data_IF_671172649317
#
_entry.id   IF_671172649317
#
_cell.length_a   1.000
_cell.length_b   1.000
_cell.length_c   1.000
_cell.angle_alpha   90.00
_cell.angle_beta   90.00
_cell.angle_gamma   90.00
#
_symmetry.space_group_name_H-M   'P 1'
#
loop_
_entity.id
_entity.type
_entity.pdbx_description
1 polymer ?
#
# COMPACT_ATOMS: atom_id res chain seq x y z
N UNK A 1 -36.27 7.82 23.97
CA UNK A 1 -34.88 7.75 24.17
C UNK A 1 -33.99 7.18 23.67
N UNK A 2 -34.15 6.06 24.21
CA UNK A 2 -33.31 4.67 23.70
C UNK A 2 -33.26 4.29 22.41
N UNK A 3 -34.79 4.21 22.24
CA UNK A 3 -34.61 3.51 20.60
C UNK A 3 -34.37 4.88 19.55
N UNK A 4 -34.54 6.05 19.46
CA UNK A 4 -33.60 6.88 18.51
C UNK A 4 -31.65 7.10 19.18
N UNK A 5 -31.37 6.98 20.28
CA UNK A 5 -30.08 6.23 20.35
C UNK A 5 -29.19 5.06 19.63
N UNK A 6 -30.34 4.36 19.77
CA UNK A 6 -30.21 2.87 19.01
C UNK A 6 -30.13 2.85 17.56
N UNK A 7 -31.59 3.47 17.25
CA UNK A 7 -31.30 4.09 15.48
C UNK A 7 -29.60 4.93 15.22
N UNK A 8 -29.64 5.44 15.88
CA UNK A 8 -28.06 6.48 15.56
C UNK A 8 -26.84 5.64 15.61
N UNK A 9 -26.93 4.59 16.74
CA UNK A 9 -25.86 3.72 16.72
C UNK A 9 -25.75 2.83 15.46
N UNK A 10 -26.94 2.00 14.89
CA UNK A 10 -26.58 1.17 13.70
C UNK A 10 -26.52 1.96 12.06
N UNK A 11 -26.96 3.42 12.48
CA UNK A 11 -26.55 3.79 11.05
C UNK A 11 -25.15 4.29 11.53
N UNK A 12 -24.19 4.48 11.86
CA UNK A 12 -23.00 5.03 12.33
C UNK A 12 -22.35 3.48 12.05
N UNK A 13 -22.79 2.41 12.23
CA UNK A 13 -22.20 1.43 12.11
C UNK A 13 -21.98 0.64 10.49
N UNK A 14 -22.94 1.12 10.01
CA UNK A 14 -23.72 1.40 8.44
C UNK A 14 -22.59 1.87 7.73
N UNK A 15 -22.80 2.99 8.21
CA UNK A 15 -21.44 4.26 7.64
C UNK A 15 -19.97 3.59 7.49
N UNK A 16 -19.51 3.04 9.13
CA UNK A 16 -18.07 2.90 9.16
C UNK A 16 -17.92 1.09 8.18
N UNK A 17 -19.61 0.36 7.96
CA UNK A 17 -18.91 -0.74 6.88
C UNK A 17 -19.17 -0.05 5.52
N UNK A 18 -19.62 0.79 5.00
CA UNK A 18 -19.68 1.70 3.66
C UNK A 18 -18.07 2.16 3.59
N UNK A 19 -17.56 3.18 4.38
CA UNK A 19 -16.50 3.20 4.47
C UNK A 19 -15.24 2.48 3.88
N UNK A 20 -15.56 1.18 4.61
CA UNK A 20 -14.53 0.33 4.93
C UNK A 20 -14.23 -0.63 3.12
N UNK A 21 -15.50 -0.75 2.61
CA UNK A 21 -16.15 -0.99 1.27
C UNK A 21 -15.27 0.08 0.27
N UNK A 22 -15.80 0.86 0.60
CA UNK A 22 -14.88 1.98 -0.33
C UNK A 22 -13.21 2.24 -0.20
N UNK A 23 -12.99 2.22 0.66
CA UNK A 23 -11.29 2.04 0.86
C UNK A 23 -10.56 0.89 0.45
N UNK A 24 -11.76 -1.00 0.40
CA UNK A 24 -10.94 -1.71 -0.26
C UNK A 24 -11.19 -1.44 -1.97
N UNK A 25 -12.62 -1.07 -2.17
CA UNK A 25 -12.70 -0.99 -3.64
C UNK A 25 -11.66 0.16 -4.24
N UNK A 26 -10.88 1.28 -3.48
CA UNK A 26 -10.25 2.33 -3.75
C UNK A 26 -8.65 1.72 -4.26
N UNK A 27 -8.34 0.83 -3.06
CA UNK A 27 -7.03 0.00 -3.02
C UNK A 27 -6.95 -0.84 -4.24
N UNK A 28 -8.13 -1.75 -4.48
CA UNK A 28 -8.37 -2.49 -5.20
C UNK A 28 -8.00 -2.19 -6.57
N UNK A 29 -8.52 -0.86 -6.94
CA UNK A 29 -8.34 0.06 -8.24
C UNK A 29 -7.10 -0.02 -8.60
N UNK A 30 -6.38 0.80 -7.94
CA UNK A 30 -4.96 1.38 -7.44
C UNK A 30 -4.07 0.11 -7.85
N UNK A 31 -4.49 -0.66 -6.86
CA UNK A 31 -3.65 -2.30 -7.45
C UNK A 31 -3.42 -2.02 -8.48
N UNK A 32 -4.62 -2.89 -9.42
CA UNK A 32 -4.69 -3.39 -10.67
C UNK A 32 -4.10 -2.16 -11.79
N UNK A 33 -4.91 -0.79 -11.27
CA UNK A 33 -3.73 0.37 -12.31
C UNK A 33 -2.27 -0.03 -12.46
N UNK A 34 -1.60 -0.24 -10.84
CA UNK A 34 -0.38 -0.39 -10.40
C UNK A 34 0.41 -1.62 -11.65
N UNK A 35 -0.51 -2.45 -11.55
CA UNK A 35 0.10 -4.18 -11.78
C UNK A 35 -0.33 -4.02 -13.46
N UNK A 36 -1.37 -3.65 -13.35
CA UNK A 36 -1.16 -3.19 -15.18
C UNK A 36 -0.22 -2.10 -15.92
N UNK A 37 -0.12 -1.26 -15.30
CA UNK A 37 0.83 -0.34 -15.66
C UNK A 37 2.52 -0.77 -15.98
N UNK A 38 2.72 -1.08 -14.93
CA UNK A 38 4.09 -1.83 -14.24
C UNK A 38 4.29 -2.97 -15.46
N UNK A 39 3.39 -3.96 -16.00
CA UNK A 39 3.68 -4.64 -16.93
C UNK A 39 3.83 -4.01 -18.07
N UNK A 40 2.91 -3.06 -18.38
CA UNK A 40 3.00 -2.23 -19.59
C UNK A 40 4.22 -1.79 -19.81
N UNK A 41 4.96 -1.24 -18.44
CA UNK A 41 6.37 -0.66 -18.99
C UNK A 41 7.07 -1.61 -19.36
N UNK A 42 6.83 -2.85 -18.41
CA UNK A 42 7.95 -3.93 -18.94
C UNK A 42 7.84 -4.37 -20.44
N UNK A 43 6.77 -4.34 -20.58
CA UNK A 43 6.48 -4.66 -22.27
C UNK A 43 7.08 -3.63 -23.28
N UNK A 44 6.87 -2.37 -22.82
CA UNK A 44 7.45 -1.07 -23.74
C UNK A 44 8.94 -1.48 -23.63
N UNK A 45 9.28 -1.26 -22.82
CA UNK A 45 10.90 -1.45 -22.48
C UNK A 45 11.25 -2.76 -23.39
N UNK A 46 10.94 -3.68 -23.31
CA UNK A 46 11.09 -4.80 -23.94
C UNK A 46 11.29 -4.77 -25.47
N UNK A 47 10.13 -3.71 -26.24
CA UNK A 47 10.07 -3.23 -27.85
C UNK A 47 11.05 -2.27 -27.95
N UNK A 48 12.35 -2.49 -27.77
CA UNK A 48 13.48 -1.92 -28.68
C UNK A 48 13.27 -1.07 -29.70
N UNK A 49 12.68 -0.10 -29.70
CA UNK A 49 12.18 0.80 -30.52
C UNK A 49 11.10 1.65 -31.55
N UNK A 50 9.68 1.38 -31.39
CA UNK A 50 8.65 1.24 -31.64
C UNK A 50 8.28 2.65 -30.74
N UNK A 51 8.51 2.90 -29.66
CA UNK A 51 7.92 4.24 -28.89
C UNK A 51 9.38 5.37 -28.52
N UNK A 52 9.02 6.52 -28.29
CA UNK A 52 10.01 7.44 -28.07
C UNK A 52 10.61 7.28 -26.62
N UNK A 53 12.19 6.94 -26.32
CA UNK A 53 12.62 6.61 -24.88
C UNK A 53 11.69 7.53 -24.15
N UNK A 54 11.75 8.73 -24.59
CA UNK A 54 11.32 9.26 -23.32
C UNK A 54 10.05 9.40 -22.87
N UNK A 55 9.05 9.11 -23.46
CA UNK A 55 7.56 8.21 -23.04
C UNK A 55 7.72 7.25 -21.63
N UNK A 56 9.17 6.34 -21.54
CA UNK A 56 8.99 5.13 -20.49
C UNK A 56 8.98 6.09 -19.13
N UNK A 57 10.19 6.82 -19.14
CA UNK A 57 10.45 7.75 -17.74
C UNK A 57 8.77 8.61 -17.09
N UNK A 58 8.40 9.00 -18.57
CA UNK A 58 7.17 9.71 -18.23
C UNK A 58 5.91 9.16 -17.75
N UNK A 59 5.82 7.83 -18.17
CA UNK A 59 5.00 7.12 -18.03
C UNK A 59 5.01 5.76 -16.27
N UNK A 60 6.16 6.00 -15.81
CA UNK A 60 6.93 5.62 -14.70
C UNK A 60 6.50 6.92 -13.90
N UNK A 61 7.07 8.19 -13.85
CA UNK A 61 6.43 8.80 -13.30
C UNK A 61 5.17 9.33 -12.76
N UNK A 62 4.34 9.40 -14.07
CA UNK A 62 3.03 9.07 -13.76
C UNK A 62 2.16 7.86 -12.84
N UNK A 63 2.87 7.22 -12.83
CA UNK A 63 2.17 5.65 -12.31
C UNK A 63 2.78 5.98 -10.69
N UNK A 64 3.90 6.43 -10.88
CA UNK A 64 4.41 6.48 -9.36
C UNK A 64 3.71 7.80 -8.62
N UNK A 65 3.46 8.63 -9.28
CA UNK A 65 2.29 9.81 -8.70
C UNK A 65 0.91 9.25 -8.33
N UNK A 66 0.58 8.34 -9.03
CA UNK A 66 -0.67 7.20 -8.89
C UNK A 66 -0.43 6.45 -6.98
N UNK A 67 1.08 5.78 -7.20
CA UNK A 67 1.01 5.14 -5.61
C UNK A 67 1.04 6.43 -4.60
N UNK A 68 1.65 7.64 -4.71
CA UNK A 68 1.38 8.26 -3.84
C UNK A 68 0.36 8.95 -3.66
N UNK A 69 -0.85 9.63 -4.68
CA UNK A 69 -2.73 9.58 -4.05
C UNK A 69 -2.88 8.56 -3.40
N UNK A 70 -2.79 7.02 -3.79
CA UNK A 70 -3.10 6.00 -2.95
C UNK A 70 -3.02 6.00 -1.45
N UNK A 71 -1.34 6.06 -1.37
CA UNK A 71 -0.76 6.25 0.13
C UNK A 71 -1.90 7.55 0.71
N UNK A 72 -2.02 8.90 0.25
CA UNK A 72 -2.39 9.98 0.51
C UNK A 72 -3.58 9.21 1.26
N UNK A 73 -4.67 8.82 -0.40
CA UNK A 73 -6.24 8.47 0.28
C UNK A 73 -6.46 7.27 1.39
N UNK A 74 -5.31 6.13 1.26
CA UNK A 74 -5.05 5.20 2.15
C UNK A 74 -5.05 5.96 4.00
N UNK A 75 -4.02 6.84 3.77
CA UNK A 75 -3.83 7.49 5.10
C UNK A 75 -5.23 8.24 5.68
N UNK A 76 -5.96 8.90 4.93
CA UNK A 76 -7.34 9.60 4.89
C UNK A 76 -8.42 8.71 5.47
N UNK A 77 -8.35 7.79 4.96
CA UNK A 77 -9.57 6.96 4.92
C UNK A 77 -8.96 5.80 6.54
N UNK A 78 -7.76 5.75 6.81
CA UNK A 78 -7.41 5.34 7.85
C UNK A 78 -7.73 6.68 9.25
N UNK A 79 -7.81 7.91 8.78
CA UNK A 79 -7.88 8.35 9.95
C UNK A 79 -9.11 9.04 10.22
N UNK A 80 -10.00 8.83 9.09
CA UNK A 80 -11.66 9.08 9.18
C UNK A 80 -12.07 8.15 9.72
N UNK A 81 -12.17 6.48 9.78
CA UNK A 81 -12.37 5.65 10.32
C UNK A 81 -12.10 5.32 11.72
N UNK A 82 -10.61 6.00 12.59
CA UNK A 82 -10.67 6.24 13.63
C UNK A 82 -11.54 7.04 14.04
N UNK A 83 -11.66 8.17 13.31
CA UNK A 83 -12.57 8.99 13.52
C UNK A 83 -14.48 8.43 14.27
N UNK A 84 -14.77 8.23 13.18
CA UNK A 84 -15.98 7.38 13.19
C UNK A 84 -15.95 6.44 14.63
N UNK A 85 -15.01 5.61 14.71
CA UNK A 85 -14.61 4.68 15.63
C UNK A 85 -15.33 4.98 17.09
N UNK A 86 -14.17 6.74 17.17
CA UNK A 86 -14.56 7.32 18.51
C UNK A 86 -15.35 7.41 18.71
N UNK A 87 -16.78 8.33 17.49
CA UNK A 87 -17.72 8.61 17.87
C UNK A 87 -18.96 7.23 18.26
N UNK A 88 -18.50 6.27 17.74
CA UNK A 88 -19.15 4.57 17.65
C UNK A 88 -19.00 4.40 19.60
N UNK A 89 -18.04 4.38 19.86
CA UNK A 89 -17.43 4.31 21.56
C UNK A 89 -18.11 4.88 22.77
N UNK A 90 -18.36 6.58 21.89
CA UNK A 90 -19.16 7.00 22.87
C UNK A 90 -20.42 6.83 23.10
N UNK A 91 -21.12 6.74 21.83
CA UNK A 91 -22.33 5.81 21.90
C UNK A 91 -22.80 4.61 22.69
N UNK A 92 -21.53 3.71 22.67
CA UNK A 92 -21.91 2.45 23.25
C UNK A 92 -21.82 2.78 24.89
N UNK A 93 -21.25 3.59 25.26
CA UNK A 93 -20.80 3.86 26.63
C UNK A 93 -22.47 4.57 27.13
N UNK A 94 -22.90 5.52 25.98
CA UNK A 94 -24.06 6.00 26.66
C UNK A 94 -25.30 4.85 26.56
N UNK A 95 -25.22 4.12 26.00
CA UNK A 95 -25.86 2.29 25.50
C UNK A 95 -25.84 1.29 26.76
N UNK A 96 -25.18 1.68 27.36
CA UNK A 96 -24.03 0.59 28.25
C UNK A 96 -23.55 -1.15 27.49
N UNK A 97 -23.24 -0.77 26.68
CA UNK A 97 -23.18 -1.99 25.80
C UNK A 97 -22.00 -2.21 25.29
N UNK A 98 -20.90 -2.75 24.94
CA UNK A 98 -19.99 -2.63 24.04
C UNK A 98 -19.15 -3.36 23.01
N UNK A 99 -20.24 -3.82 22.14
CA UNK A 99 -20.02 -5.16 21.12
C UNK A 99 -18.87 -4.94 20.04
N UNK A 100 -18.51 -3.75 19.29
CA UNK A 100 -17.61 -3.30 18.70
C UNK A 100 -16.26 -2.90 19.36
N UNK A 101 -15.93 -2.57 20.84
CA UNK A 101 -14.98 -2.29 21.14
C UNK A 101 -14.50 -3.89 22.02
N UNK A 102 -15.59 -4.62 22.19
CA UNK A 102 -15.44 -6.29 22.64
C UNK A 102 -14.22 -6.94 22.20
N UNK A 103 -14.93 -6.89 20.70
CA UNK A 103 -14.44 -7.52 19.40
C UNK A 103 -12.86 -6.58 19.09
N UNK A 104 -13.10 -5.48 19.27
CA UNK A 104 -11.57 -4.97 18.88
C UNK A 104 -11.08 -5.40 19.65
N UNK A 105 -10.87 -5.29 21.38
CA UNK A 105 -10.44 -5.96 22.25
C UNK A 105 -9.41 -7.45 22.16
N UNK A 106 -10.98 -8.12 21.63
CA UNK A 106 -10.56 -9.66 21.64
C UNK A 106 -9.32 -9.56 20.49
N UNK A 107 -9.72 -9.08 19.37
CA UNK A 107 -9.12 -9.40 18.09
C UNK A 107 -6.84 -8.87 18.06
N UNK A 108 -6.97 -7.73 18.75
CA UNK A 108 -6.02 -7.27 18.93
C UNK A 108 -5.10 -7.48 20.38
N UNK A 109 -5.22 -7.90 21.47
CA UNK A 109 -4.51 -8.72 22.52
C UNK A 109 -3.91 -9.71 21.69
N UNK A 110 -3.77 -10.46 20.85
CA UNK A 110 -3.26 -11.32 20.32
C UNK A 110 -2.13 -11.06 18.73
N UNK A 111 -2.54 -9.73 18.48
CA UNK A 111 -1.73 -9.38 16.93
C UNK A 111 -0.91 -8.53 17.06
N UNK A 112 -0.34 -7.39 18.05
CA UNK A 112 0.45 -6.70 18.33
C UNK A 112 1.87 -6.36 17.49
N UNK A 113 2.49 -7.47 16.81
CA UNK A 113 3.45 -8.02 16.52
C UNK A 113 3.06 -7.48 14.81
N UNK A 114 2.02 -7.97 14.53
CA UNK A 114 1.42 -7.87 13.00
C UNK A 114 0.74 -6.47 12.69
N UNK A 115 0.91 -5.31 13.18
CA UNK A 115 0.25 -4.11 12.86
C UNK A 115 1.46 -3.24 12.24
N UNK A 116 2.72 -3.88 12.06
CA UNK A 116 3.46 -3.17 11.31
C UNK A 116 3.50 -3.43 9.97
N UNK A 117 3.20 -4.40 9.12
CA UNK A 117 2.83 -5.22 8.34
C UNK A 117 1.61 -5.08 7.27
N UNK A 118 1.00 -3.87 7.50
CA UNK A 118 -0.35 -4.13 6.33
C UNK A 118 0.16 -4.16 4.93
N UNK A 119 -0.41 -5.17 4.76
CA UNK A 119 0.02 -5.16 3.31
C UNK A 119 -0.11 -3.60 2.17
N UNK A 120 -1.39 -3.27 2.47
CA UNK A 120 -2.17 -2.11 1.97
C UNK A 120 -1.37 -0.96 2.29
N UNK A 121 -0.40 -0.89 3.06
CA UNK A 121 -0.10 0.32 3.33
C UNK A 121 1.67 0.08 3.31
N UNK A 122 2.03 -1.35 2.45
CA UNK A 122 3.58 -1.41 1.89
C UNK A 122 3.24 -1.55 0.40
N UNK A 123 2.02 -1.97 -0.02
CA UNK A 123 2.20 -1.78 -1.45
C UNK A 123 2.15 -0.83 -2.91
N UNK A 124 1.98 0.34 -1.84
CA UNK A 124 2.12 1.75 -2.68
C UNK A 124 3.54 2.00 -2.89
N UNK A 125 4.28 1.89 -1.77
CA UNK A 125 5.72 2.33 -1.39
C UNK A 125 6.46 1.01 -2.15
N UNK A 126 6.21 -0.69 -2.69
CA UNK A 126 6.86 -1.10 -3.03
C UNK A 126 6.72 -0.85 -4.53
N UNK A 127 5.92 -0.25 -5.31
CA UNK A 127 5.80 0.25 -6.39
C UNK A 127 6.46 1.37 -6.67
N UNK A 128 6.58 2.15 -5.77
CA UNK A 128 7.16 3.59 -5.94
C UNK A 128 8.88 3.28 -5.76
N UNK A 129 9.42 2.18 -4.98
CA UNK A 129 10.39 1.90 -5.38
C UNK A 129 10.88 1.13 -6.48
N UNK A 130 9.70 0.23 -6.99
CA UNK A 130 10.06 -0.27 -8.49
C UNK A 130 10.34 0.97 -9.36
N UNK A 131 9.00 1.72 -9.52
CA UNK A 131 9.13 2.89 -10.44
C UNK A 131 10.25 3.45 -10.31
N UNK A 132 11.08 3.94 -9.15
CA UNK A 132 12.56 4.72 -8.80
C UNK A 132 13.42 3.69 -9.44
N UNK A 133 13.49 2.61 -9.23
CA UNK A 133 14.48 1.57 -9.95
C UNK A 133 14.34 1.47 -11.11
N UNK A 134 13.12 1.65 -11.73
CA UNK A 134 13.36 1.36 -13.25
C UNK A 134 13.58 2.94 -14.13
N UNK A 135 12.97 3.86 -13.04
CA UNK A 135 13.61 5.15 -13.77
C UNK A 135 15.12 5.53 -13.53
N UNK A 136 15.53 5.00 -12.48
CA UNK A 136 17.51 4.75 -12.26
C UNK A 136 18.07 4.10 -13.31
N UNK A 137 17.51 3.14 -13.74
CA UNK A 137 17.86 2.06 -14.90
C UNK A 137 17.66 2.66 -16.33
N UNK A 138 16.99 3.74 -16.74
CA UNK A 138 16.52 4.20 -17.73
C UNK A 138 17.29 5.19 -18.13
N UNK A 139 18.27 5.72 -16.62
CA UNK A 139 18.56 7.03 -16.80
C UNK A 139 20.18 6.50 -16.89
N UNK A 140 20.16 5.25 -16.39
CA UNK A 140 22.07 4.76 -16.40
C UNK A 140 22.46 5.34 -15.46
N UNK A 141 21.52 6.15 -14.00
CA UNK A 141 22.25 6.12 -12.93
C UNK A 141 22.37 4.46 -12.24
N UNK A 142 21.96 3.73 -12.47
CA UNK A 142 22.17 2.67 -12.37
C UNK A 142 22.56 1.61 -13.16
N UNK A 143 24.29 1.49 -13.38
CA UNK A 143 24.53 0.47 -14.30
C UNK A 143 24.59 -0.74 -13.69
N UNK A 144 23.68 -1.60 -13.95
CA UNK A 144 23.06 -3.28 -13.63
C UNK A 144 24.43 -4.24 -14.30
N UNK A 145 24.92 -4.11 -15.42
CA UNK A 145 26.83 -4.95 -15.46
C UNK A 145 27.56 -4.84 -14.45
N UNK A 146 27.62 -3.32 -14.09
CA UNK A 146 28.70 -3.08 -13.42
C UNK A 146 28.31 -3.22 -11.82
N UNK A 147 27.03 -3.28 -11.67
CA UNK A 147 26.80 -4.29 -10.24
C UNK A 147 26.68 -5.60 -10.07
N UNK A 148 26.27 -6.59 -10.97
CA UNK A 148 26.59 -7.85 -11.04
C UNK A 148 27.78 -8.35 -11.14
N UNK A 149 28.95 -7.30 -11.84
CA UNK A 149 30.27 -7.96 -11.85
C UNK A 149 30.91 -7.24 -10.66
N UNK A 150 30.59 -6.49 -9.71
CA UNK A 150 31.11 -6.27 -8.47
C UNK A 150 30.72 -7.24 -7.57
N UNK A 151 29.12 -8.06 -7.30
CA UNK A 151 28.66 -8.96 -6.64
C UNK A 151 29.29 -9.94 -6.83
N UNK A 152 29.36 -10.14 -8.26
CA UNK A 152 30.74 -11.77 -8.67
C UNK A 152 31.78 -11.65 -7.79
N UNK A 153 32.59 -10.45 -8.25
CA UNK A 153 33.83 -10.17 -7.45
C UNK A 153 33.54 -10.21 -5.97
N UNK A 154 32.90 -10.42 -5.03
CA UNK A 154 32.80 -10.34 -3.96
C UNK A 154 32.54 -11.98 -3.27
N UNK A 155 31.53 -12.29 -4.56
CA UNK A 155 30.98 -13.76 -3.89
C UNK A 155 31.95 -14.35 -4.20
N UNK A 156 33.36 -14.30 -5.62
CA UNK A 156 34.49 -15.30 -5.72
C UNK A 156 35.47 -14.72 -4.31
N UNK A 157 35.50 -13.44 -4.09
CA UNK A 157 36.40 -13.19 -2.70
C UNK A 157 35.69 -13.88 -1.46
N UNK A 158 34.83 -14.17 -0.91
CA UNK A 158 33.73 -15.15 -0.27
C UNK A 158 34.66 -16.58 0.04
N UNK A 159 34.12 -16.76 -1.55
CA UNK A 159 34.24 -18.44 -1.82
C UNK A 159 35.91 -18.40 -1.55
N UNK A 160 36.81 -17.56 -2.29
CA UNK A 160 38.05 -17.75 -1.67
C UNK A 160 38.49 -17.65 0.09
N UNK A 161 37.98 -16.79 0.70
CA UNK A 161 38.25 -16.84 1.90
C UNK A 161 37.95 -17.53 3.03
N UNK A 162 36.72 -18.29 2.61
CA UNK A 162 35.98 -19.35 3.28
C UNK A 162 36.13 -20.75 2.63
N UNK A 163 36.82 -21.04 1.76
CA UNK A 163 37.21 -22.52 1.02
C UNK A 163 35.43 -23.16 0.70
N UNK A 164 34.79 -22.57 0.37
CA UNK A 164 33.58 -23.33 -0.59
C UNK A 164 33.19 -23.35 -1.74
#
# INVERSE_FOLDING_TARGET
>A
MADTTFELYRLMVEEVREARRARRELSNMFLTLNIAGFGALGLIARDNGALNPALLPMLAFALALTCVIWRTSNSYYTHMLAAKYKAIYAVEDQLGMHPIRDEWAALHGKRRAMRWFSLERAMPILFMLGYALFFAIQTGALDLETMFDQARDLIELARQRFGI
#
